data_IF_679773451316
#
_entry.id   IF_679773451316
#
_cell.length_a   1.000
_cell.length_b   1.000
_cell.length_c   1.000
_cell.angle_alpha   90.00
_cell.angle_beta   90.00
_cell.angle_gamma   90.00
#
_symmetry.space_group_name_H-M   'P 1'
#
loop_
_entity.id
_entity.type
_entity.pdbx_description
1 polymer ?
#
# COMPACT_ATOMS: atom_id res chain seq x y z
N UNK A 1 -11.76 -10.00 -27.00
CA UNK A 1 -12.19 -11.13 -25.85
C UNK A 1 -13.65 -9.98 -24.80
N UNK A 2 -14.16 -10.65 -24.66
CA UNK A 2 -15.54 -9.86 -23.79
C UNK A 2 -14.89 -9.26 -22.76
N UNK A 3 -15.76 -8.64 -21.95
CA UNK A 3 -15.49 -7.27 -20.82
C UNK A 3 -15.38 -8.68 -19.59
N UNK A 4 -14.11 -8.68 -18.90
CA UNK A 4 -14.13 -9.28 -18.07
C UNK A 4 -15.13 -8.61 -16.56
N UNK A 5 -15.91 -9.59 -15.85
CA UNK A 5 -16.94 -9.31 -15.02
C UNK A 5 -16.56 -9.48 -14.28
N UNK A 6 -15.86 -8.54 -12.84
CA UNK A 6 -15.57 -8.61 -11.49
C UNK A 6 -16.68 -8.56 -10.86
N UNK A 7 -17.13 -10.20 -10.23
CA UNK A 7 -18.18 -10.16 -8.96
C UNK A 7 -17.89 -10.76 -7.65
N UNK A 8 -16.45 -11.76 -8.03
CA UNK A 8 -16.34 -12.02 -6.74
C UNK A 8 -14.63 -11.59 -6.30
N UNK A 9 -14.33 -11.28 -5.00
CA UNK A 9 -13.41 -10.52 -4.65
C UNK A 9 -12.46 -11.04 -3.45
N UNK A 10 -11.16 -11.60 -3.48
CA UNK A 10 -10.64 -11.72 -2.81
C UNK A 10 -9.43 -10.92 -2.04
N UNK A 11 -9.60 -11.04 -0.59
CA UNK A 11 -8.48 -9.61 0.13
C UNK A 11 -8.09 -11.05 1.07
N UNK A 12 -6.44 -10.90 0.54
CA UNK A 12 -4.91 -11.50 1.13
C UNK A 12 -4.76 -10.62 2.06
N UNK A 13 -4.73 -10.28 3.62
CA UNK A 13 -4.54 -9.50 4.31
C UNK A 13 -5.79 -8.56 4.78
N UNK A 14 -5.87 -8.98 5.95
CA UNK A 14 -7.31 -8.38 6.48
C UNK A 14 -6.71 -7.19 7.96
N UNK A 15 -5.29 -6.72 8.10
CA UNK A 15 -4.86 -5.98 8.81
C UNK A 15 -5.67 -4.52 8.34
N UNK A 16 -5.24 -3.52 8.88
CA UNK A 16 -5.76 -2.05 9.03
C UNK A 16 -6.21 -1.50 7.77
N UNK A 17 -5.47 -1.64 7.10
CA UNK A 17 -5.62 -1.74 5.30
C UNK A 17 -7.15 -2.05 4.69
N UNK A 18 -6.70 -3.58 4.88
CA UNK A 18 -7.48 -4.65 3.77
C UNK A 18 -8.88 -4.49 4.80
N UNK A 19 -8.89 -4.46 6.10
CA UNK A 19 -10.49 -4.67 6.36
C UNK A 19 -11.47 -3.36 6.35
N UNK A 20 -10.71 -2.59 6.34
CA UNK A 20 -11.96 -1.44 5.47
C UNK A 20 -11.97 -1.16 3.63
N UNK A 21 -11.19 -2.23 3.44
CA UNK A 21 -11.38 -2.58 1.86
C UNK A 21 -12.28 -3.69 1.38
N UNK A 22 -12.29 -4.35 2.12
CA UNK A 22 -12.83 -6.00 1.53
C UNK A 22 -14.62 -5.25 2.59
N UNK A 23 -14.74 -4.52 3.45
CA UNK A 23 -16.12 -4.08 3.78
C UNK A 23 -16.18 -3.40 2.64
N UNK A 24 -15.89 -1.90 2.23
CA UNK A 24 -16.41 -1.44 1.25
C UNK A 24 -16.82 -2.03 -0.07
N UNK A 25 -15.92 -2.99 -0.26
CA UNK A 25 -15.82 -4.25 -1.38
C UNK A 25 -17.78 -5.20 -1.15
N UNK A 26 -17.82 -5.45 0.26
CA UNK A 26 -19.08 -5.95 0.09
C UNK A 26 -20.08 -4.98 0.16
N UNK A 27 -20.04 -4.07 0.56
CA UNK A 27 -21.15 -3.07 0.50
C UNK A 27 -21.94 -2.25 -0.78
N UNK A 28 -20.15 -2.40 -2.24
CA UNK A 28 -20.24 -2.19 -2.80
C UNK A 28 -21.10 -3.57 -3.96
N UNK A 29 -21.94 -4.50 -3.63
CA UNK A 29 -22.23 -5.67 -3.79
C UNK A 29 -21.69 -6.64 -4.55
N UNK A 30 -20.17 -6.93 -4.22
CA UNK A 30 -18.84 -7.71 -4.67
C UNK A 30 -19.09 -9.37 -3.25
N UNK A 31 -19.27 -9.98 -3.84
CA UNK A 31 -18.94 -11.86 -2.88
C UNK A 31 -17.26 -11.64 -2.47
N UNK A 32 -17.40 -11.57 -1.53
CA UNK A 32 -16.04 -11.17 -0.81
C UNK A 32 -15.51 -12.03 0.29
N UNK A 33 -14.06 -12.79 -0.32
CA UNK A 33 -13.58 -13.59 0.57
C UNK A 33 -12.13 -13.10 1.31
N UNK A 34 -11.95 -13.46 2.31
CA UNK A 34 -10.45 -13.25 2.96
C UNK A 34 -9.88 -13.90 3.57
N UNK A 35 -8.58 -13.72 3.69
CA UNK A 35 -7.72 -13.93 4.54
C UNK A 35 -6.30 -13.46 5.09
N UNK A 36 -6.92 -14.05 6.68
CA UNK A 36 -5.12 -13.05 7.38
C UNK A 36 -4.10 -13.98 8.79
N UNK A 37 -3.10 -14.12 8.50
CA UNK A 37 -2.45 -14.98 9.62
C UNK A 37 -2.89 -14.53 10.88
N UNK A 38 -3.57 -13.64 11.52
CA UNK A 38 -4.00 -12.81 12.58
C UNK A 38 -5.25 -13.11 12.71
N UNK A 39 -5.89 -13.67 13.55
CA UNK A 39 -6.80 -14.42 14.30
C UNK A 39 -7.85 -13.10 14.25
N UNK A 40 -7.36 -11.66 14.73
CA UNK A 40 -7.97 -10.93 15.20
C UNK A 40 -8.22 -10.26 14.30
N UNK A 41 -7.23 -9.85 13.16
CA UNK A 41 -7.88 -9.59 11.86
C UNK A 41 -8.97 -10.10 11.05
N UNK A 42 -8.78 -11.93 11.39
CA UNK A 42 -9.80 -12.25 10.34
C UNK A 42 -11.53 -12.35 11.36
N UNK A 43 -11.11 -12.15 13.07
CA UNK A 43 -12.40 -12.02 13.62
C UNK A 43 -13.26 -10.81 13.17
N UNK A 44 -12.47 -9.79 12.88
CA UNK A 44 -12.67 -8.30 12.63
C UNK A 44 -13.40 -8.25 10.99
N UNK A 45 -12.85 -8.75 10.42
CA UNK A 45 -13.62 -9.20 9.21
C UNK A 45 -14.64 -9.67 9.10
N UNK A 46 -14.89 -10.98 9.86
CA UNK A 46 -16.06 -11.93 10.26
C UNK A 46 -17.56 -11.01 10.76
N UNK A 47 -17.09 -10.06 11.15
CA UNK A 47 -18.37 -8.96 11.82
C UNK A 47 -18.47 -8.50 11.34
N UNK A 48 -17.93 -7.66 10.05
CA UNK A 48 -18.16 -6.96 8.92
C UNK A 48 -18.83 -7.68 8.08
N UNK A 49 -19.38 -9.06 8.21
CA UNK A 49 -20.19 -9.89 6.95
C UNK A 49 -18.62 -10.32 5.72
N UNK A 50 -17.26 -10.51 6.32
CA UNK A 50 -16.38 -11.10 5.34
C UNK A 50 -16.83 -12.58 5.43
N UNK A 51 -16.39 -13.34 4.29
CA UNK A 51 -16.37 -14.93 4.22
C UNK A 51 -15.01 -15.23 4.35
N UNK A 52 -14.32 -15.59 5.42
CA UNK A 52 -12.92 -15.73 6.34
C UNK A 52 -12.60 -17.13 5.76
N UNK A 53 -11.65 -17.51 5.02
CA UNK A 53 -11.04 -18.67 4.55
C UNK A 53 -9.93 -18.86 5.51
N UNK A 54 -9.79 -20.29 5.52
CA UNK A 54 -8.07 -21.00 6.45
C UNK A 54 -6.56 -20.73 5.39
N UNK A 55 -7.08 -20.50 4.50
CA UNK A 55 -6.04 -20.35 3.78
C UNK A 55 -5.74 -19.28 2.38
N UNK A 56 -4.76 -18.73 2.18
CA UNK A 56 -4.52 -17.82 0.82
C UNK A 56 -5.27 -18.32 -0.29
N UNK A 57 -4.99 -19.64 -0.55
CA UNK A 57 -5.41 -20.23 -1.41
C UNK A 57 -7.09 -20.85 -1.48
N UNK A 58 -7.22 -21.54 -0.19
CA UNK A 58 -9.01 -21.33 -0.03
C UNK A 58 -10.05 -20.08 -0.12
N UNK A 59 -9.24 -18.88 -0.22
CA UNK A 59 -9.87 -17.26 -0.48
C UNK A 59 -9.91 -17.06 -1.91
N UNK A 60 -8.90 -17.78 -2.93
CA UNK A 60 -9.19 -17.45 -3.92
C UNK A 60 -9.54 -18.52 -4.89
N UNK A 61 -10.34 -19.79 -4.44
CA UNK A 61 -11.20 -20.47 -5.39
C UNK A 61 -12.19 -20.17 -6.66
N UNK A 62 -12.83 -18.80 -6.01
CA UNK A 62 -13.73 -18.38 -6.60
C UNK A 62 -13.57 -17.10 -7.40
N UNK A 63 -12.45 -16.62 -6.99
CA UNK A 63 -12.29 -15.40 -6.92
C UNK A 63 -11.82 -14.44 -8.57
N UNK A 64 -12.58 -13.84 -9.13
CA UNK A 64 -12.03 -12.96 -10.25
C UNK A 64 -11.28 -11.95 -10.23
N UNK A 65 -10.77 -11.33 -9.15
CA UNK A 65 -10.16 -10.69 -8.82
C UNK A 65 -9.32 -10.41 -7.34
N UNK A 66 -8.09 -10.46 -7.02
CA UNK A 66 -7.55 -11.16 -5.72
C UNK A 66 -6.91 -9.86 -5.39
N UNK A 67 -7.13 -9.52 -4.34
CA UNK A 67 -6.56 -7.77 -3.69
C UNK A 67 -5.23 -8.49 -2.61
N UNK A 68 -3.97 -8.87 -2.89
CA UNK A 68 -2.51 -8.95 -2.14
C UNK A 68 -2.18 -7.80 -1.22
N UNK A 69 -2.46 -7.67 0.06
CA UNK A 69 -2.02 -6.48 1.04
C UNK A 69 -1.62 -6.89 2.15
N UNK A 70 -0.39 -7.63 2.32
CA UNK A 70 0.38 -8.10 3.20
C UNK A 70 1.60 -6.89 3.76
N UNK A 71 2.59 -7.01 5.03
CA UNK A 71 3.14 -5.92 5.05
C UNK A 71 4.14 -5.90 4.76
N UNK A 72 4.94 -7.19 4.12
CA UNK A 72 5.97 -6.87 3.38
C UNK A 72 5.86 -8.12 2.06
N UNK A 73 7.32 -7.61 1.54
CA UNK A 73 7.98 -8.42 -0.18
C UNK A 73 7.64 -9.98 0.06
N UNK A 74 8.68 -10.70 1.15
CA UNK A 74 8.31 -11.84 1.53
C UNK A 74 6.86 -12.44 1.78
N UNK A 75 5.98 -11.80 2.15
CA UNK A 75 5.16 -12.13 2.50
C UNK A 75 3.98 -12.03 1.26
N UNK A 76 3.98 -11.39 0.59
CA UNK A 76 3.72 -11.49 -0.70
C UNK A 76 4.32 -12.79 -1.47
N UNK A 77 5.53 -13.06 -1.42
CA UNK A 77 6.06 -14.14 -2.15
C UNK A 77 5.01 -15.39 -1.23
N UNK A 78 5.21 -15.19 -0.14
CA UNK A 78 4.74 -16.58 0.43
C UNK A 78 3.02 -17.18 -0.02
N UNK A 79 2.24 -15.56 0.33
CA UNK A 79 1.00 -16.16 -0.10
C UNK A 79 0.11 -16.35 -1.71
N UNK A 80 1.47 -15.81 -2.46
CA UNK A 80 1.40 -16.08 -4.34
C UNK A 80 1.93 -17.37 -4.22
N UNK A 81 2.85 -18.07 -3.99
CA UNK A 81 3.69 -19.15 -4.12
C UNK A 81 3.80 -19.92 -3.38
N UNK A 82 3.77 -19.99 -2.19
CA UNK A 82 3.47 -21.23 -1.42
C UNK A 82 2.77 -22.82 -1.61
N UNK A 83 2.88 -23.77 -1.56
CA UNK A 83 2.00 -25.13 -1.86
C UNK A 83 0.56 -24.67 -1.56
N UNK A 84 -0.03 -23.56 -0.58
CA UNK A 84 -1.54 -23.65 -0.51
C UNK A 84 -1.74 -22.09 -1.13
N UNK A 85 -0.84 -21.00 -1.47
CA UNK A 85 -0.92 -19.90 -2.06
C UNK A 85 -1.82 -19.32 -3.10
N UNK A 86 -1.83 -18.40 -3.66
CA UNK A 86 -2.90 -17.73 -4.85
C UNK A 86 -2.61 -18.70 -5.88
N UNK A 87 -1.74 -18.98 -6.21
CA UNK A 87 -1.28 -20.10 -7.78
C UNK A 87 -1.73 -21.15 -7.78
N UNK A 88 -1.97 -21.87 -6.47
CA UNK A 88 -2.38 -23.37 -6.45
C UNK A 88 -4.05 -23.69 -7.05
N UNK A 89 -4.72 -22.26 -6.51
CA UNK A 89 -5.84 -22.07 -6.20
C UNK A 89 -6.60 -21.22 -7.33
N UNK A 90 -5.90 -20.10 -8.40
CA UNK A 90 -6.77 -19.47 -8.60
C UNK A 90 -7.17 -20.17 -9.92
N UNK A 91 -8.30 -19.49 -10.60
CA UNK A 91 -8.84 -19.91 -11.55
C UNK A 91 -7.90 -19.30 -13.11
N UNK A 92 -6.99 -19.96 -14.08
CA UNK A 92 -6.90 -18.84 -14.77
C UNK A 92 -7.60 -17.55 -15.25
N UNK A 93 -6.77 -16.57 -15.99
CA UNK A 93 -7.12 -15.11 -16.04
C UNK A 93 -7.46 -14.42 -14.85
N UNK A 94 -7.86 -15.30 -13.45
CA UNK A 94 -7.84 -14.06 -12.04
C UNK A 94 -7.10 -13.30 -12.21
N UNK A 95 -7.82 -12.00 -12.11
CA UNK A 95 -6.81 -10.71 -12.28
C UNK A 95 -6.16 -11.09 -10.23
N UNK A 96 -5.07 -10.75 -10.44
CA UNK A 96 -3.72 -10.46 -8.86
C UNK A 96 -3.28 -9.60 -8.99
N UNK A 97 -3.76 -8.29 -8.03
CA UNK A 97 -3.62 -7.23 -7.85
C UNK A 97 -2.77 -6.93 -6.38
N UNK A 98 -1.79 -6.05 -6.57
CA UNK A 98 -0.93 -6.41 -5.66
C UNK A 98 -0.62 -5.45 -4.63
N UNK A 99 -1.43 -4.99 -3.79
CA UNK A 99 -1.55 -3.26 -3.38
C UNK A 99 -0.44 -3.65 -2.18
N UNK A 100 0.42 -4.11 -1.69
CA UNK A 100 1.63 -3.90 -0.52
C UNK A 100 2.71 -3.09 -1.31
N UNK A 101 3.11 -2.40 -0.85
CA UNK A 101 4.36 -1.47 -1.34
C UNK A 101 5.51 -2.35 -1.29
N UNK A 102 6.11 -2.30 -2.71
CA UNK A 102 7.53 -3.48 -3.02
C UNK A 102 7.78 -2.62 -4.03
N UNK A 103 9.44 -3.34 -4.28
CA UNK A 103 9.75 -2.78 -5.29
C UNK A 103 9.26 -2.54 -6.80
N UNK A 104 9.80 -1.54 -7.23
CA UNK A 104 8.96 -2.42 -8.82
C UNK A 104 9.53 -3.15 -9.51
N UNK A 105 10.83 -3.67 -9.34
CA UNK A 105 11.77 -4.90 -9.69
C UNK A 105 10.95 -6.53 -9.10
N UNK A 106 10.60 -6.06 -7.75
CA UNK A 106 10.36 -7.44 -7.47
C UNK A 106 8.29 -7.59 -8.21
N UNK A 107 7.77 -6.33 -8.49
CA UNK A 107 6.48 -6.17 -8.73
C UNK A 107 6.55 -6.90 -9.97
N UNK A 108 7.80 -6.73 -11.43
CA UNK A 108 7.66 -7.00 -12.12
C UNK A 108 8.02 -8.57 -12.47
N UNK A 109 8.78 -8.79 -11.81
CA UNK A 109 9.44 -10.58 -11.77
C UNK A 109 8.01 -11.18 -11.39
N UNK A 110 7.37 -11.06 -10.17
CA UNK A 110 5.84 -11.57 -9.55
C UNK A 110 5.10 -11.44 -10.99
N UNK A 111 4.83 -10.33 -11.60
CA UNK A 111 4.08 -10.62 -12.89
C UNK A 111 4.33 -11.62 -13.86
N UNK A 112 5.53 -11.53 -14.29
CA UNK A 112 6.46 -12.68 -15.07
C UNK A 112 5.51 -13.90 -14.51
N UNK A 113 6.21 -14.34 -13.51
CA UNK A 113 5.58 -16.00 -12.68
C UNK A 113 3.80 -15.86 -12.74
N UNK A 114 3.60 -14.68 -12.07
CA UNK A 114 1.95 -14.86 -12.29
C UNK A 114 1.56 -15.84 -13.76
N UNK A 115 1.96 -14.45 -14.66
CA UNK A 115 1.86 -15.42 -16.44
C UNK A 115 1.91 -16.72 -16.66
N UNK A 116 2.83 -17.24 -15.73
CA UNK A 116 3.41 -18.65 -16.35
C UNK A 116 1.88 -19.40 -15.37
N UNK A 117 1.44 -19.14 -14.93
CA UNK A 117 -0.07 -19.62 -14.20
C UNK A 117 -1.34 -19.11 -14.91
N UNK A 118 -1.38 -18.62 -16.14
CA UNK A 118 -2.28 -17.86 -16.99
C UNK A 118 -2.79 -16.85 -15.99
N UNK A 119 -2.44 -16.02 -14.88
CA UNK A 119 -3.04 -15.17 -14.29
C UNK A 119 -2.59 -14.19 -14.93
N UNK A 120 -3.43 -13.01 -14.62
CA UNK A 120 -3.43 -11.10 -14.93
C UNK A 120 -2.74 -10.17 -14.12
N UNK A 121 -1.57 -9.98 -13.65
CA UNK A 121 -0.74 -9.40 -12.58
C UNK A 121 -1.27 -8.53 -12.91
N UNK A 122 -1.40 -7.21 -11.57
CA UNK A 122 -2.16 -5.91 -11.95
C UNK A 122 -0.89 -5.55 -10.56
N UNK A 123 -0.45 -4.23 -10.53
CA UNK A 123 0.05 -3.49 -9.39
C UNK A 123 -1.10 -2.90 -9.30
N UNK A 124 -1.18 -2.73 -7.37
CA UNK A 124 -2.44 -1.20 -7.51
C UNK A 124 -1.94 -0.80 -5.89
N UNK A 125 -0.98 -0.55 -5.58
CA UNK A 125 -0.42 0.20 -4.32
C UNK A 125 -1.20 1.50 -3.96
N UNK A 126 -1.69 1.39 -2.26
CA UNK A 126 -2.72 2.51 -2.41
C UNK A 126 -2.12 3.52 -1.48
N UNK A 127 -2.21 5.19 -1.61
CA UNK A 127 -2.18 6.07 -1.04
C UNK A 127 -3.23 6.72 -0.10
N UNK A 128 -2.47 7.99 0.64
CA UNK A 128 -3.34 8.33 1.93
C UNK A 128 -3.86 7.89 3.24
N UNK A 129 -3.49 6.88 3.56
CA UNK A 129 -3.07 6.12 4.80
C UNK A 129 -4.34 5.61 5.14
N UNK A 130 -5.02 4.93 6.90
CA UNK A 130 -6.01 4.43 6.90
C UNK A 130 -7.12 5.36 7.48
N UNK A 131 -7.22 6.72 7.96
CA UNK A 131 -8.50 7.59 7.69
C UNK A 131 -9.18 7.21 6.30
N UNK A 132 -8.13 7.80 4.73
CA UNK A 132 -9.39 7.07 3.76
C UNK A 132 -9.84 6.22 3.47
N UNK A 133 -8.50 4.64 4.17
CA UNK A 133 -9.27 3.39 4.00
C UNK A 133 -10.34 3.57 4.43
N UNK A 134 -10.55 3.61 5.51
CA UNK A 134 -12.19 3.69 6.24
C UNK A 134 -12.76 4.97 5.89
N UNK A 135 -12.74 6.02 5.00
CA UNK A 135 -13.73 6.61 4.32
C UNK A 135 -14.17 6.67 2.80
N UNK A 136 -13.51 5.10 2.46
CA UNK A 136 -13.71 4.91 0.73
C UNK A 136 -13.25 6.04 -0.28
N UNK A 137 -12.05 6.92 0.39
CA UNK A 137 -11.23 7.75 -0.08
C UNK A 137 -10.05 7.33 -0.37
N UNK A 138 -9.51 6.26 -1.07
CA UNK A 138 -7.81 6.52 -1.00
C UNK A 138 -7.93 6.54 -2.52
N UNK A 139 -6.69 6.38 -2.69
CA UNK A 139 -6.08 6.93 -3.97
C UNK A 139 -5.10 5.20 -4.69
N UNK A 140 -5.41 4.67 -5.52
CA UNK A 140 -4.70 3.77 -6.46
C UNK A 140 -3.84 4.35 -7.78
N UNK A 141 -2.64 4.13 -7.55
CA UNK A 141 -1.53 4.10 -8.29
C UNK A 141 -1.18 2.96 -8.61
N UNK A 142 -1.64 2.63 -10.24
CA UNK A 142 -1.60 0.95 -10.90
C UNK A 142 -0.94 1.35 -12.32
N UNK A 143 -0.61 0.02 -12.11
CA UNK A 143 0.28 -0.85 -13.69
C UNK A 143 -0.50 -2.08 -14.18
N UNK A 144 -0.40 -2.16 -15.20
CA UNK A 144 -0.77 -3.57 -15.95
C UNK A 144 -1.47 -3.05 -16.97
N UNK A 145 -1.95 -4.41 -18.04
CA UNK A 145 -2.86 -4.26 -18.92
C UNK A 145 -3.70 -3.48 -19.05
N UNK A 146 -4.27 -2.11 -19.53
CA UNK A 146 -5.26 -1.90 -19.90
C UNK A 146 -6.50 -2.52 -19.58
N UNK A 147 -6.82 -3.21 -20.48
CA UNK A 147 -7.99 -4.26 -20.38
C UNK A 147 -8.06 -4.85 -18.87
N UNK A 148 -7.43 -5.39 -18.43
CA UNK A 148 -7.29 -6.00 -16.98
C UNK A 148 -7.61 -4.48 -15.92
N UNK A 149 -7.03 -3.72 -15.86
CA UNK A 149 -7.29 -2.47 -15.29
C UNK A 149 -8.56 -1.94 -15.27
N UNK A 150 -8.92 -1.44 -16.47
CA UNK A 150 -10.82 -1.01 -16.46
C UNK A 150 -11.96 -2.17 -15.97
N UNK A 151 -11.49 -3.28 -16.25
CA UNK A 151 -12.15 -4.66 -15.66
C UNK A 151 -12.72 -4.31 -14.17
N UNK A 152 -11.64 -4.09 -13.44
CA UNK A 152 -11.01 -3.55 -11.73
C UNK A 152 -11.86 -2.50 -11.19
N UNK A 153 -12.36 -1.35 -11.96
CA UNK A 153 -12.38 0.05 -12.36
C UNK A 153 -13.60 0.22 -11.01
N UNK A 154 -14.61 -0.85 -11.17
CA UNK A 154 -16.31 -1.17 -10.38
C UNK A 154 -15.65 -1.44 -8.64
N UNK A 155 -14.49 -2.55 -9.16
CA UNK A 155 -14.34 -2.74 -7.33
C UNK A 155 -13.33 -1.36 -7.08
N UNK A 156 -12.64 -0.84 -7.49
CA UNK A 156 -11.83 0.48 -7.41
C UNK A 156 -12.71 1.41 -6.28
N UNK A 157 -13.45 1.76 -7.44
CA UNK A 157 -14.38 2.68 -7.13
C UNK A 157 -15.51 2.86 -5.86
N UNK A 158 -14.82 1.92 -5.14
CA UNK A 158 -15.78 1.27 -3.63
C UNK A 158 -15.13 1.58 -2.48
N UNK A 159 -13.78 1.17 -2.76
CA UNK A 159 -12.80 2.36 -1.59
C UNK A 159 -11.75 3.12 -1.93
N UNK A 160 -11.64 3.12 -3.29
CA UNK A 160 -10.93 4.55 -3.93
C UNK A 160 -12.10 5.58 -4.38
N UNK A 161 -11.28 7.44 -4.46
CA UNK A 161 -11.73 8.46 -4.81
C UNK A 161 -10.78 9.05 -5.97
N UNK A 162 -9.75 8.06 -6.06
CA UNK A 162 -9.14 8.52 -7.16
C UNK A 162 -7.97 7.45 -7.82
N UNK A 163 -7.99 6.86 -9.65
CA UNK A 163 -7.54 5.92 -9.84
C UNK A 163 -6.95 6.44 -11.31
N UNK A 164 -5.18 5.93 -10.74
CA UNK A 164 -4.37 6.52 -11.80
C UNK A 164 -3.42 4.97 -12.53
N UNK A 165 -4.27 5.13 -13.84
CA UNK A 165 -3.22 3.89 -14.55
C UNK A 165 -2.04 4.39 -15.22
N UNK A 166 -0.69 4.00 -14.58
CA UNK A 166 0.63 5.09 -14.95
C UNK A 166 1.48 4.31 -15.90
N UNK A 167 1.14 2.91 -16.37
CA UNK A 167 1.38 2.04 -17.37
C UNK A 167 1.43 0.42 -17.10
N UNK A 168 2.55 0.14 -17.60
CA UNK A 168 2.55 -1.66 -17.72
C UNK A 168 2.94 -1.75 -16.16
N UNK A 169 2.71 -3.47 -15.67
CA UNK A 169 3.45 -3.86 -14.38
C UNK A 169 4.83 -2.92 -14.01
N UNK A 170 4.78 -2.82 -12.97
CA UNK A 170 5.54 -1.99 -12.04
C UNK A 170 5.08 -0.92 -11.63
N UNK A 171 4.77 0.09 -12.81
CA UNK A 171 4.69 1.34 -13.06
C UNK A 171 3.64 1.87 -12.01
N UNK A 172 2.68 1.07 -11.25
CA UNK A 172 2.48 1.71 -10.04
C UNK A 172 2.56 2.02 -8.68
N UNK A 173 4.12 0.90 -8.78
CA UNK A 173 4.92 0.83 -7.44
C UNK A 173 5.83 2.15 -7.65
N UNK A 174 6.47 2.34 -9.17
CA UNK A 174 7.16 3.76 -9.43
C UNK A 174 6.04 4.65 -8.80
N UNK A 175 5.20 5.20 -9.67
CA UNK A 175 4.41 6.33 -8.76
C UNK A 175 4.18 6.04 -7.37
N UNK A 176 3.94 4.58 -6.72
CA UNK A 176 4.30 4.84 -5.42
C UNK A 176 5.35 4.99 -4.62
N UNK A 177 6.53 4.97 -5.17
CA UNK A 177 8.04 4.86 -4.78
C UNK A 177 8.66 6.50 -4.61
N UNK A 178 7.60 6.85 -5.98
CA UNK A 178 7.98 8.70 -6.12
C UNK A 178 7.11 9.40 -5.17
N UNK A 179 5.86 9.14 -5.13
CA UNK A 179 4.88 9.82 -3.94
C UNK A 179 5.52 9.51 -2.65
N UNK A 180 6.02 8.23 -1.87
CA UNK A 180 6.72 8.55 -0.63
C UNK A 180 7.83 8.84 -0.72
N UNK A 181 8.59 8.63 -1.52
CA UNK A 181 10.27 9.88 -1.62
C UNK A 181 9.91 11.50 -0.91
N UNK A 182 8.90 11.80 -1.89
CA UNK A 182 8.72 12.80 -1.78
C UNK A 182 8.16 13.81 -0.20
N UNK A 183 6.65 12.90 -0.01
CA UNK A 183 5.85 12.59 1.70
C UNK A 183 6.94 12.63 2.81
N UNK A 184 8.15 11.42 2.41
CA UNK A 184 9.02 11.35 3.61
C UNK A 184 9.71 12.44 3.48
N UNK A 185 10.38 13.47 2.70
CA UNK A 185 11.18 14.56 2.25
C UNK A 185 10.23 15.66 2.77
N UNK A 186 8.97 15.90 2.77
CA UNK A 186 8.35 16.52 3.14
C UNK A 186 8.08 16.65 4.90
N UNK A 187 7.56 15.04 5.27
CA UNK A 187 7.75 15.08 6.99
C UNK A 187 8.89 15.60 7.06
N UNK A 188 10.45 15.49 7.07
CA UNK A 188 11.52 15.63 7.27
C UNK A 188 11.57 16.76 7.57
N UNK A 189 11.39 18.06 6.20
CA UNK A 189 11.76 19.21 6.48
C UNK A 189 10.56 20.37 7.02
N UNK A 190 9.83 19.53 7.31
CA UNK A 190 8.32 19.69 8.26
C UNK A 190 8.90 19.86 9.94
N UNK A 191 9.44 18.46 10.14
CA UNK A 191 10.00 18.32 11.27
C UNK A 191 10.91 18.93 11.97
N UNK A 192 12.24 19.35 11.04
CA UNK A 192 13.51 19.97 11.24
C UNK A 192 12.33 21.55 11.28
N UNK A 193 11.90 22.04 10.68
CA UNK A 193 11.63 23.37 10.39
C UNK A 193 10.71 23.88 11.64
N UNK A 194 9.90 22.84 12.02
CA UNK A 194 9.06 23.41 13.77
C UNK A 194 9.96 22.91 14.57
N UNK A 195 11.18 22.26 14.80
CA UNK A 195 11.80 21.89 16.20
C UNK A 195 13.42 23.47 16.05
N UNK A 196 13.38 23.93 14.54
CA UNK A 196 13.87 25.39 14.54
C UNK A 196 13.07 26.09 15.65
N UNK A 197 11.52 26.60 14.70
CA UNK A 197 10.84 27.36 15.22
C UNK A 197 10.61 27.20 16.54
N UNK A 198 10.44 26.23 17.16
CA UNK A 198 10.25 25.64 18.67
C UNK A 198 11.34 26.45 19.57
N UNK A 199 12.59 26.44 19.02
CA UNK A 199 13.94 26.68 19.69
C UNK A 199 14.00 28.22 19.94
N UNK A 200 12.98 28.99 19.09
CA UNK A 200 13.00 30.63 18.67
C UNK A 200 11.53 30.78 19.51
N UNK A 201 11.06 29.88 20.21
CA UNK A 201 9.85 30.44 21.06
C UNK A 201 8.21 30.06 19.86
N UNK A 202 7.90 29.98 18.61
CA UNK A 202 6.99 30.06 18.05
C UNK A 202 6.17 29.33 17.70
N UNK A 203 4.80 29.12 18.45
CA UNK A 203 3.98 28.55 18.41
C UNK A 203 3.59 27.96 17.40
N UNK A 204 3.55 26.22 17.33
CA UNK A 204 3.02 25.01 16.37
C UNK A 204 2.04 25.40 15.58
N UNK A 205 0.99 25.60 16.28
CA UNK A 205 -0.52 25.77 15.45
C UNK A 205 -0.05 26.72 14.75
N UNK A 206 0.27 28.00 15.16
CA UNK A 206 -0.13 29.74 14.34
C UNK A 206 1.12 29.31 13.25
N UNK A 207 2.23 28.93 13.53
CA UNK A 207 3.68 28.38 12.29
C UNK A 207 3.01 27.43 11.51
N UNK A 208 1.86 26.52 11.32
CA UNK A 208 1.82 25.59 10.71
C UNK A 208 0.93 26.41 9.85
N UNK A 209 -0.58 27.11 10.61
CA UNK A 209 -1.65 27.84 9.78
C UNK A 209 -0.76 29.02 8.67
N UNK A 210 0.43 29.51 9.17
CA UNK A 210 0.78 30.20 8.28
C UNK A 210 1.76 29.94 6.84
N UNK A 211 2.44 28.32 7.17
CA UNK A 211 2.96 27.61 6.52
C UNK A 211 1.63 27.18 5.24
N UNK A 212 0.54 26.74 6.22
CA UNK A 212 -0.71 26.29 4.81
C UNK A 212 -0.89 27.21 3.97
N UNK A 213 -1.04 28.64 4.22
CA UNK A 213 -1.35 29.91 3.56
C UNK A 213 -0.03 30.21 2.43
N UNK A 214 1.05 29.48 2.68
CA UNK A 214 2.26 30.26 2.10
C UNK A 214 2.98 29.16 1.06
N UNK A 215 4.30 29.25 0.22
CA UNK A 215 4.89 28.60 -0.70
C UNK A 215 4.93 26.77 -0.24
N UNK A 216 5.09 26.77 1.25
CA UNK A 216 5.86 25.58 2.03
C UNK A 216 4.81 24.57 2.16
N UNK A 217 2.94 25.15 1.74
CA UNK A 217 1.98 24.20 2.19
C UNK A 217 2.30 22.70 1.19
N UNK A 218 2.07 21.90 1.98
CA UNK A 218 2.25 20.24 1.53
C UNK A 218 1.22 19.44 2.37
N UNK A 219 0.80 17.89 1.77
CA UNK A 219 0.26 17.11 2.23
C UNK A 219 0.50 17.17 4.10
N UNK A 220 1.96 16.14 3.64
CA UNK A 220 2.10 16.01 5.22
C UNK A 220 1.69 17.23 6.41
N UNK A 221 1.97 18.84 6.40
CA UNK A 221 1.73 19.77 6.75
C UNK A 221 0.23 19.62 7.02
N UNK A 222 -0.41 19.90 6.19
CA UNK A 222 -2.16 20.02 6.42
C UNK A 222 -2.56 18.81 7.01
N UNK A 223 -2.02 17.12 6.79
CA UNK A 223 -2.76 16.14 7.37
C UNK A 223 -1.96 16.03 9.36
N UNK A 224 -1.11 16.84 9.37
CA UNK A 224 0.23 16.20 10.14
C UNK A 224 0.67 15.46 10.33
N UNK A 225 1.22 14.70 9.28
CA UNK A 225 1.52 13.46 8.97
C UNK A 225 2.65 13.31 9.99
N UNK A 226 3.83 14.24 10.01
CA UNK A 226 4.56 14.31 11.15
C UNK A 226 4.67 13.60 12.53
N UNK A 227 3.11 14.38 12.70
CA UNK A 227 3.09 14.21 14.48
C UNK A 227 2.35 12.08 14.84
N UNK A 228 1.82 11.14 13.52
CA UNK A 228 1.98 9.79 13.67
C UNK A 228 3.11 8.88 13.66
N UNK A 229 3.41 7.92 14.00
CA UNK A 229 3.59 6.72 13.66
C UNK A 229 3.88 6.82 12.09
N UNK A 230 5.60 6.50 11.91
CA UNK A 230 5.83 6.17 10.57
C UNK A 230 6.28 5.27 10.26
N UNK A 231 5.33 3.51 9.98
CA UNK A 231 6.18 2.64 10.69
C UNK A 231 6.68 2.21 9.15
N UNK A 232 6.12 2.50 7.91
CA UNK A 232 6.76 2.11 6.41
C UNK A 232 7.71 2.60 6.04
N UNK A 233 8.49 4.27 6.57
CA UNK A 233 9.00 4.93 6.15
C UNK A 233 10.50 4.73 6.02
N UNK A 234 10.85 3.94 6.96
CA UNK A 234 12.51 3.36 6.25
C UNK A 234 12.18 2.73 5.47
N UNK A 235 11.19 1.60 5.49
CA UNK A 235 11.29 0.58 4.22
C UNK A 235 10.91 0.99 2.99
N UNK A 236 10.05 2.40 2.58
CA UNK A 236 9.82 3.30 1.71
C UNK A 236 11.31 3.77 1.05
N UNK A 237 12.05 4.36 1.73
CA UNK A 237 12.92 5.03 1.51
C UNK A 237 14.48 4.37 0.79
N UNK A 238 14.22 2.89 2.29
CA UNK A 238 14.99 1.65 1.50
C UNK A 238 14.98 1.60 0.04
N UNK A 239 13.72 1.03 -0.60
CA UNK A 239 13.14 0.84 -1.87
C UNK A 239 13.97 1.75 -2.77
N UNK A 240 13.11 3.24 -2.44
CA UNK A 240 13.70 4.19 -3.58
C UNK A 240 15.05 4.00 -3.27
N UNK A 241 16.12 4.23 -2.53
CA UNK A 241 17.40 4.34 -2.50
C UNK A 241 17.91 2.94 -3.21
N UNK A 242 17.71 1.76 -3.17
CA UNK A 242 17.93 0.43 -3.39
C UNK A 242 17.75 0.64 -5.32
N UNK A 243 16.40 1.02 -5.56
CA UNK A 243 16.24 1.36 -7.27
C UNK A 243 16.95 2.02 -7.79
N UNK A 244 17.19 3.30 -7.15
CA UNK A 244 18.43 4.57 -7.70
C UNK A 244 19.55 3.83 -7.47
N UNK A 245 19.96 3.12 -6.93
CA UNK A 245 21.41 2.87 -6.81
C UNK A 245 21.52 1.56 -8.23
N UNK A 246 20.61 0.88 -8.89
CA UNK A 246 20.38 -0.08 -9.65
C UNK A 246 20.23 0.56 -11.27
N UNK A 247 19.49 1.65 -10.72
CA UNK A 247 19.10 2.01 -12.24
C UNK A 247 20.47 3.17 -12.30
N UNK A 248 21.76 3.57 -11.13
CA UNK A 248 22.87 4.75 -11.46
C UNK A 248 22.25 6.28 -11.83
N UNK A 249 21.01 6.24 -11.11
CA UNK A 249 20.41 7.65 -10.75
C UNK A 249 20.55 8.21 -9.23
N UNK A 250 21.11 9.58 -9.08
CA UNK A 250 22.07 10.20 -8.02
C UNK A 250 20.51 10.79 -7.35
N UNK A 251 20.24 9.94 -5.71
CA UNK A 251 19.65 10.65 -4.69
C UNK A 251 19.90 11.19 -3.75
N UNK A 252 21.08 11.87 -3.66
CA UNK A 252 21.36 12.79 -2.58
C UNK A 252 21.28 13.10 -1.43
N UNK A 253 19.87 13.72 -1.42
CA UNK A 253 18.65 14.10 -0.85
C UNK A 253 18.01 13.07 0.02
N UNK A 254 17.73 11.64 -0.78
CA UNK A 254 16.90 10.71 -0.18
C UNK A 254 17.92 10.10 1.04
N UNK A 255 19.19 9.93 0.55
CA UNK A 255 20.14 9.29 1.81
C UNK A 255 19.85 9.71 3.07
N UNK A 256 20.27 11.22 3.28
CA UNK A 256 19.57 12.18 4.31
C UNK A 256 18.34 12.22 4.72
N UNK A 257 17.46 12.31 4.07
CA UNK A 257 15.75 11.97 4.90
C UNK A 257 15.65 10.75 5.03
N UNK A 258 16.22 10.07 4.63
CA UNK A 258 16.27 8.21 5.55
C UNK A 258 16.93 8.30 6.75
N UNK A 259 17.38 8.93 7.20
CA UNK A 259 18.65 8.85 8.39
C UNK A 259 17.65 10.23 9.02
N UNK A 260 17.23 11.11 8.65
CA UNK A 260 16.36 12.13 9.48
C UNK A 260 14.79 11.01 9.86
N UNK A 261 14.86 10.85 9.33
CA UNK A 261 13.60 10.05 9.78
C UNK A 261 13.64 8.93 10.74
N UNK A 262 15.10 8.02 10.63
CA UNK A 262 15.58 7.26 11.90
C UNK A 262 15.58 7.94 12.88
N UNK A 263 16.03 8.99 12.70
CA UNK A 263 16.33 10.12 14.01
C UNK A 263 15.01 10.44 14.53
N UNK A 264 14.36 10.55 13.46
CA UNK A 264 12.49 11.11 14.23
C UNK A 264 12.25 10.09 15.41
N UNK A 265 12.02 8.33 14.60
CA UNK A 265 11.65 7.10 15.49
C UNK A 265 12.38 7.13 16.77
N UNK A 266 13.89 7.05 16.47
CA UNK A 266 14.14 7.00 18.03
C UNK A 266 13.93 8.39 18.73
N UNK A 267 13.77 8.90 18.89
CA UNK A 267 13.26 10.54 19.03
C UNK A 267 12.01 9.77 20.02
N UNK A 268 10.91 9.08 19.08
CA UNK A 268 9.87 8.79 19.30
C UNK A 268 9.48 7.34 20.19
N UNK A 269 10.78 6.84 20.44
CA UNK A 269 10.95 5.28 20.25
C UNK A 269 9.51 4.37 19.68
N UNK A 270 9.79 4.77 18.49
CA UNK A 270 9.09 4.02 17.48
C UNK A 270 9.82 3.06 17.41
N UNK A 271 9.11 1.62 17.68
CA UNK A 271 10.31 0.38 16.55
C UNK A 271 10.26 0.15 15.52
N UNK A 272 11.58 -0.57 15.03
CA UNK A 272 11.74 -1.08 13.95
C UNK A 272 10.82 -2.22 13.16
N UNK A 273 10.36 -2.27 11.93
CA UNK A 273 9.97 -3.30 11.79
C UNK A 273 10.15 -4.39 11.97
N UNK A 274 11.84 -4.52 11.89
CA UNK A 274 12.49 -6.02 12.47
C UNK A 274 12.10 -5.87 13.76
N UNK A 275 12.39 -5.50 14.31
CA UNK A 275 12.22 -5.96 15.94
C UNK A 275 11.31 -6.86 16.12
N UNK A 276 11.39 -7.92 16.11
CA UNK A 276 10.40 -8.75 16.72
C UNK A 276 10.01 -8.74 17.83
N UNK A 277 9.15 -8.77 18.20
CA UNK A 277 8.58 -8.81 19.49
C UNK A 277 8.84 -9.70 20.35
N UNK A 278 9.72 -9.54 20.82
CA UNK A 278 10.12 -9.73 22.05
C UNK A 278 9.10 -9.92 23.36
N UNK A 279 8.61 -11.33 23.32
CA UNK A 279 7.19 -11.78 24.13
C UNK A 279 6.69 -11.08 25.39
#
# INVERSE_FOLDING_TARGET
MAPRNIKNVAVIGLGKMGNPISRHLLNGGFVVSGFDVDAKACKSAACKGIAVATSPGQAVTEADLVIVLVAQEEEVEKVLFAPDGVVARAKPETIVGIATTISPESMIRFGARLREHELAPLDMPICRGERPAEAGKLLITGGGEKAVFDACRKAFSTFASSVYRLGDVGSGQVGKMVNNLILWTCVSANHEGFKLAGKYGVDDVVMREMLLDSSAANWALETQAQRYAMPSAERDMMIALTEADRLRVSLPLSGIVKEVIKGIKIEREEHFPFEEKKS
#
